data_IF_831097145993
#
_entry.id   IF_831097145993
#
_cell.length_a   1.000
_cell.length_b   1.000
_cell.length_c   1.000
_cell.angle_alpha   90.00
_cell.angle_beta   90.00
_cell.angle_gamma   90.00
#
_symmetry.space_group_name_H-M   'P 1'
#
loop_
_entity.id
_entity.type
_entity.pdbx_description
1 polymer ?
#
# COMPACT_ATOMS: atom_id res chain seq x y z
N UNK A 1 -0.79 0.68 -3.68
CA UNK A 1 -1.02 1.10 -1.76
C UNK A 1 -1.84 0.49 -1.38
N UNK A 2 -1.55 -0.47 -0.36
CA UNK A 2 -2.27 -1.24 0.56
C UNK A 2 -2.75 -0.64 2.02
N UNK A 3 -3.33 0.44 1.74
CA UNK A 3 -3.57 1.50 2.24
C UNK A 3 -3.98 0.32 3.67
N UNK A 4 -5.12 -0.31 3.99
CA UNK A 4 -5.19 -1.05 5.21
C UNK A 4 -3.66 -1.72 6.11
N UNK A 5 -2.92 -2.73 5.28
CA UNK A 5 -1.36 -2.79 5.44
C UNK A 5 -0.73 -2.24 6.15
N UNK A 6 -0.68 -0.86 5.98
CA UNK A 6 0.68 0.09 6.28
C UNK A 6 0.06 1.13 7.32
N UNK A 7 -1.32 1.55 7.55
CA UNK A 7 -2.24 1.87 8.80
C UNK A 7 -2.15 1.12 9.73
N UNK A 8 -2.62 -0.38 9.59
CA UNK A 8 -2.42 -0.93 10.95
C UNK A 8 -0.83 -1.44 11.18
N UNK A 9 0.30 -0.99 10.65
CA UNK A 9 1.13 -1.63 10.93
C UNK A 9 1.95 0.15 11.45
N UNK A 10 1.52 1.30 11.01
CA UNK A 10 2.06 2.49 11.40
C UNK A 10 1.28 2.86 12.82
N UNK A 11 0.17 2.47 13.17
CA UNK A 11 -0.56 2.32 14.25
C UNK A 11 -0.15 1.55 15.27
N UNK A 12 0.15 0.98 15.40
CA UNK A 12 0.80 -0.75 15.79
C UNK A 12 2.01 -0.33 16.40
N UNK A 13 2.98 0.05 15.37
CA UNK A 13 4.69 0.15 15.76
C UNK A 13 4.48 1.30 16.29
N UNK A 14 4.20 2.11 16.16
CA UNK A 14 4.52 3.83 15.86
C UNK A 14 3.31 4.72 16.06
N UNK A 15 2.04 4.10 17.00
CA UNK A 15 1.12 5.01 17.02
C UNK A 15 1.10 6.18 16.41
N UNK A 16 0.77 6.26 15.21
CA UNK A 16 1.29 7.43 13.96
C UNK A 16 0.58 6.94 12.57
N UNK A 17 0.05 8.29 12.06
CA UNK A 17 -0.63 7.80 10.61
C UNK A 17 0.42 7.80 10.00
N UNK A 18 0.20 7.64 8.28
CA UNK A 18 1.36 6.92 7.20
C UNK A 18 1.52 8.79 6.89
N UNK A 19 2.55 9.22 6.31
CA UNK A 19 2.31 10.11 5.21
C UNK A 19 2.57 10.06 3.64
N UNK A 20 1.54 9.66 3.12
CA UNK A 20 1.56 9.01 1.78
C UNK A 20 2.19 9.85 0.88
N UNK A 21 2.03 11.25 0.79
CA UNK A 21 2.93 12.34 0.25
C UNK A 21 4.45 11.85 -0.35
N UNK A 22 4.70 11.44 1.18
CA UNK A 22 6.70 11.20 1.35
C UNK A 22 6.70 9.39 1.16
N UNK A 23 5.62 9.19 0.77
CA UNK A 23 5.65 7.64 0.47
C UNK A 23 5.35 7.46 -1.23
N UNK A 24 4.60 8.24 -1.74
CA UNK A 24 4.76 8.42 -3.09
C UNK A 24 5.76 9.05 -3.45
N UNK A 25 6.93 9.30 -3.27
CA UNK A 25 7.64 11.10 -3.29
C UNK A 25 9.02 9.37 -3.48
N UNK A 26 9.14 8.72 -2.52
CA UNK A 26 9.99 7.14 -2.23
C UNK A 26 9.71 6.51 -3.74
N UNK A 27 8.62 6.70 -3.79
CA UNK A 27 7.87 4.81 -4.83
C UNK A 27 8.54 5.48 -6.22
N UNK A 28 8.48 6.82 -6.51
CA UNK A 28 8.50 7.71 -7.48
C UNK A 28 10.24 7.57 -8.16
N UNK A 29 11.12 7.69 -6.38
CA UNK A 29 12.19 7.84 -6.78
C UNK A 29 12.46 8.73 -7.63
N UNK A 30 12.41 9.43 -8.50
CA UNK A 30 12.92 10.45 -9.40
C UNK A 30 12.54 9.86 -11.06
N UNK A 31 11.70 8.68 -11.26
CA UNK A 31 11.33 8.14 -12.06
C UNK A 31 10.38 9.05 -12.53
N UNK A 32 9.67 8.57 -13.69
CA UNK A 32 8.85 8.61 -14.76
C UNK A 32 7.51 8.20 -13.79
N UNK A 33 6.43 8.69 -13.28
CA UNK A 33 5.55 8.47 -12.20
C UNK A 33 4.45 7.89 -13.65
N UNK A 34 3.89 6.81 -14.08
CA UNK A 34 2.50 6.48 -14.29
C UNK A 34 1.18 6.32 -14.21
N UNK A 35 1.09 6.07 -12.73
CA UNK A 35 -0.04 5.44 -12.14
C UNK A 35 -0.05 4.93 -10.55
N UNK A 36 -0.28 5.87 -9.73
CA UNK A 36 -0.52 5.05 -8.59
C UNK A 36 -2.17 4.78 -7.99
N UNK A 37 -2.17 3.71 -7.27
CA UNK A 37 -3.56 3.22 -6.81
C UNK A 37 -3.67 3.22 -5.48
N UNK A 38 -4.58 3.63 -4.38
CA UNK A 38 -4.56 3.33 -3.12
C UNK A 38 -5.81 2.62 -3.06
N UNK A 39 -5.86 1.26 -2.01
CA UNK A 39 -6.74 0.20 -1.56
C UNK A 39 -7.88 1.10 -0.67
N UNK A 40 -8.73 1.43 -0.54
CA UNK A 40 -9.07 2.06 0.97
C UNK A 40 -10.34 0.98 0.90
N UNK A 41 -11.07 1.38 2.33
CA UNK A 41 -12.28 0.86 2.89
C UNK A 41 -13.04 2.10 3.83
N UNK A 42 -13.91 2.27 3.11
CA UNK A 42 -15.02 3.42 3.36
C UNK A 42 -15.94 2.46 4.61
N UNK A 43 -15.88 2.70 5.94
CA UNK A 43 -16.80 2.80 7.19
C UNK A 43 -18.41 3.57 6.64
N UNK A 44 -19.09 3.31 7.56
CA UNK A 44 -20.67 3.83 7.82
C UNK A 44 -20.74 5.33 7.91
N UNK A 45 -19.68 5.47 8.52
CA UNK A 45 -19.43 7.03 9.09
C UNK A 45 -19.01 8.35 8.04
N UNK A 46 -18.49 7.68 6.78
CA UNK A 46 -17.98 7.85 5.75
C UNK A 46 -16.89 9.05 6.23
N UNK A 47 -16.08 9.62 7.23
CA UNK A 47 -14.61 9.94 8.27
C UNK A 47 -14.17 10.01 7.20
N UNK A 48 -13.80 9.29 6.43
CA UNK A 48 -12.74 8.99 5.55
C UNK A 48 -12.43 9.97 4.09
N UNK A 49 -13.53 10.84 4.09
CA UNK A 49 -13.60 11.42 2.61
C UNK A 49 -12.69 12.44 2.55
N UNK A 50 -12.05 13.10 3.68
CA UNK A 50 -10.94 14.37 3.58
C UNK A 50 -9.52 13.56 3.08
N UNK A 51 -9.31 12.20 3.65
CA UNK A 51 -8.45 11.62 3.31
C UNK A 51 -8.30 11.14 1.81
N UNK A 52 -9.61 10.79 1.22
CA UNK A 52 -9.21 10.35 -0.19
C UNK A 52 -9.23 11.43 -0.76
N UNK A 53 -9.84 12.24 -0.55
CA UNK A 53 -9.89 13.96 -1.48
C UNK A 53 -7.74 14.18 -1.11
N UNK A 54 -7.46 14.16 0.18
CA UNK A 54 -5.81 14.70 -0.26
C UNK A 54 -4.95 13.08 -1.18
N UNK A 55 -6.02 11.73 -0.86
CA UNK A 55 -4.46 11.09 -2.09
C UNK A 55 -5.19 11.36 -3.60
N UNK A 56 -6.10 11.81 -4.01
CA UNK A 56 -6.69 12.17 -5.20
C UNK A 56 -5.62 13.23 -5.78
N UNK A 57 -6.15 14.56 -4.49
CA UNK A 57 -4.89 15.69 -4.83
C UNK A 57 -3.41 15.24 -4.83
N UNK A 58 -2.57 14.25 -4.94
CA UNK A 58 -1.43 13.40 -5.02
C UNK A 58 -1.44 13.47 -6.15
N UNK A 59 -2.20 12.76 -7.16
CA UNK A 59 -2.33 12.24 -8.34
C UNK A 59 -2.46 10.52 -8.12
N UNK A 60 -3.01 10.26 -6.81
CA UNK A 60 -3.20 8.68 -6.54
C UNK A 60 -4.57 8.32 -6.77
N UNK A 61 -5.00 7.04 -7.38
CA UNK A 61 -6.15 6.86 -7.94
C UNK A 61 -6.98 6.12 -7.09
N UNK A 62 -7.75 6.25 -5.98
CA UNK A 62 -8.57 5.86 -4.71
C UNK A 62 -9.57 4.28 -5.62
N UNK A 63 -9.56 3.59 -4.88
CA UNK A 63 -10.00 2.21 -4.93
C UNK A 63 -10.98 2.27 -4.06
N UNK A 64 -12.23 2.25 -3.67
CA UNK A 64 -13.02 2.94 -2.24
C UNK A 64 -13.82 1.17 -2.24
N UNK A 65 -14.12 0.48 -1.36
CA UNK A 65 -14.91 -0.91 -0.74
C UNK A 65 -15.28 -0.74 0.29
N UNK A 66 -17.16 -0.44 0.94
CA UNK A 66 -17.44 -0.62 1.89
C UNK A 66 -17.04 -1.56 3.30
N UNK A 67 -17.09 -1.25 4.17
CA UNK A 67 -16.73 -1.83 5.14
C UNK A 67 -17.91 -3.09 5.07
N UNK A 68 -17.54 -4.11 4.86
CA UNK A 68 -18.48 -5.55 5.12
C UNK A 68 -18.52 -5.96 6.57
N UNK A 69 -20.12 -6.08 7.34
CA UNK A 69 -19.91 -6.88 8.57
C UNK A 69 -20.94 -8.07 7.96
N UNK A 70 -20.49 -9.15 8.40
CA UNK A 70 -21.13 -10.72 8.58
C UNK A 70 -22.09 -10.64 9.84
N UNK A 71 -22.56 -11.50 9.48
CA UNK A 71 -24.20 -12.17 10.69
C UNK A 71 -23.23 -12.39 12.07
N UNK A 72 -22.10 -12.49 12.14
CA UNK A 72 -21.68 -13.20 13.29
C UNK A 72 -20.53 -11.75 13.91
N UNK A 73 -20.58 -10.72 13.38
CA UNK A 73 -20.21 -9.69 13.83
C UNK A 73 -18.29 -9.49 13.23
N UNK A 74 -18.49 -10.36 12.82
CA UNK A 74 -16.78 -10.04 11.82
C UNK A 74 -17.20 -9.05 10.46
N UNK A 75 -15.81 -8.39 10.50
CA UNK A 75 -16.01 -7.40 9.30
C UNK A 75 -14.46 -7.99 8.53
N UNK A 76 -15.00 -7.44 7.65
CA UNK A 76 -14.06 -8.35 6.52
C UNK A 76 -13.84 -6.89 5.15
N UNK A 77 -12.76 -6.76 4.81
CA UNK A 77 -12.80 -5.70 3.71
C UNK A 77 -11.05 -5.71 3.73
N UNK A 78 -10.97 -6.97 2.00
CA UNK A 78 -9.80 -6.87 1.72
C UNK A 78 -9.76 -6.62 0.54
N UNK A 79 -8.53 -5.99 -0.32
CA UNK A 79 -8.65 -5.87 -1.22
C UNK A 79 -7.43 -6.51 -2.16
N UNK A 80 -6.78 -7.93 -1.57
CA UNK A 80 -6.03 -8.49 -1.73
C UNK A 80 -5.98 -8.86 -3.52
N UNK A 81 -7.19 -9.62 -4.19
CA UNK A 81 -7.48 -10.03 -5.20
C UNK A 81 -7.92 -8.43 -6.13
N UNK A 82 -8.40 -7.70 -5.81
CA UNK A 82 -7.81 -6.18 -6.25
C UNK A 82 -6.80 -5.89 -6.93
N UNK A 83 -6.06 -5.93 -6.10
CA UNK A 83 -4.56 -5.06 -5.84
C UNK A 83 -3.72 -6.43 -6.88
N UNK A 84 -3.71 -7.41 -6.88
CA UNK A 84 -3.17 -8.11 -7.94
C UNK A 84 -3.65 -8.53 -9.31
N UNK A 85 -5.31 -8.16 -9.23
CA UNK A 85 -5.95 -8.12 -10.67
C UNK A 85 -5.05 -6.55 -10.92
N UNK A 86 -5.40 -5.90 -10.46
CA UNK A 86 -4.86 -4.19 -11.38
C UNK A 86 -3.30 -4.08 -11.20
N UNK A 87 -2.68 -4.54 -10.63
CA UNK A 87 -1.26 -4.88 -11.13
C UNK A 87 -0.95 -5.50 -12.34
N UNK A 88 -1.65 -6.89 -12.41
CA UNK A 88 -1.70 -7.78 -13.74
C UNK A 88 -2.16 -6.78 -14.39
N UNK A 89 -2.80 -6.48 -14.44
CA UNK A 89 -3.72 -5.61 -15.89
C UNK A 89 -2.69 -4.27 -16.10
N UNK A 90 -2.33 -3.31 -15.64
CA UNK A 90 -1.36 -2.39 -15.57
C UNK A 90 0.18 -2.32 -16.24
N UNK A 91 0.56 -3.67 -15.45
CA UNK A 91 1.95 -3.90 -15.80
C UNK A 91 2.33 -3.93 -17.02
N UNK A 92 2.03 -4.46 -18.27
CA UNK A 92 2.33 -3.97 -19.60
C UNK A 92 2.89 -2.79 -19.76
N UNK A 93 2.37 -1.56 -19.48
CA UNK A 93 2.71 -0.34 -19.84
C UNK A 93 3.64 0.21 -18.94
N UNK A 94 4.45 -0.79 -17.95
CA UNK A 94 5.57 -0.08 -17.11
C UNK A 94 6.53 -0.79 -16.94
N UNK A 95 7.99 -0.47 -16.28
CA UNK A 95 8.93 -0.83 -16.31
C UNK A 95 9.17 -1.63 -14.76
N UNK A 96 8.50 -0.46 -13.90
CA UNK A 96 9.44 -1.01 -11.92
C UNK A 96 7.57 -0.79 -11.66
N UNK A 97 7.42 -1.75 -10.84
CA UNK A 97 6.08 -1.95 -10.04
C UNK A 97 6.23 -1.63 -8.75
N UNK A 98 5.42 -0.93 -7.77
CA UNK A 98 5.84 -0.56 -6.07
C UNK A 98 4.99 -0.96 -5.47
N UNK A 99 4.85 -1.96 -4.42
CA UNK A 99 3.87 -2.88 -4.04
C UNK A 99 4.01 -1.74 -2.28
N UNK A 100 3.34 -1.72 -2.27
CA UNK A 100 3.20 -0.76 -0.57
C UNK A 100 2.44 -1.70 -0.09
N UNK A 101 2.96 -2.70 0.68
CA UNK A 101 2.20 -3.99 1.58
C UNK A 101 3.68 -4.75 2.08
N UNK A 102 3.43 -4.80 3.52
CA UNK A 102 3.88 -6.58 3.94
C UNK A 102 3.22 -7.36 4.27
N UNK A 103 2.35 -7.66 3.38
CA UNK A 103 1.39 -8.94 3.32
C UNK A 103 2.23 -10.05 2.04
N UNK A 104 2.63 -10.94 2.90
CA UNK A 104 3.14 -11.90 2.33
C UNK A 104 2.34 -13.11 1.41
N UNK A 105 0.84 -12.80 1.49
CA UNK A 105 -0.20 -13.02 0.40
C UNK A 105 0.69 -12.98 -1.14
N UNK A 106 1.04 -11.47 -1.15
CA UNK A 106 1.70 -11.12 -2.42
C UNK A 106 2.56 -11.69 -3.29
N UNK A 107 3.45 -12.59 -2.23
CA UNK A 107 4.63 -12.95 -2.92
C UNK A 107 4.09 -13.74 -4.01
N UNK A 108 3.56 -14.70 -4.83
CA UNK A 108 3.08 -15.04 -5.90
C UNK A 108 2.67 -13.87 -7.43
N UNK A 109 2.49 -12.60 -6.45
CA UNK A 109 2.32 -11.72 -7.54
C UNK A 109 3.22 -10.89 -7.72
N UNK A 110 4.43 -10.86 -7.19
CA UNK A 110 6.03 -10.49 -7.28
C UNK A 110 6.87 -11.53 -8.29
N UNK A 111 6.09 -12.75 -7.70
CA UNK A 111 7.24 -13.43 -8.86
C UNK A 111 6.78 -13.77 -10.56
N UNK A 112 5.03 -13.72 -10.14
CA UNK A 112 4.87 -13.32 -11.56
C UNK A 112 5.13 -12.35 -12.15
N UNK A 113 5.06 -10.55 -11.52
CA UNK A 113 5.87 -9.77 -12.28
C UNK A 113 6.97 -9.68 -12.74
N UNK A 114 7.79 -9.95 -11.72
CA UNK A 114 9.37 -10.71 -12.24
C UNK A 114 9.64 -11.76 -13.39
N UNK A 115 9.01 -12.15 -13.37
CA UNK A 115 9.06 -13.50 -14.44
C UNK A 115 8.51 -12.71 -15.70
N UNK A 116 7.82 -11.51 -15.77
CA UNK A 116 7.13 -11.22 -16.53
C UNK A 116 8.69 -10.13 -17.09
N UNK A 117 9.70 -9.65 -16.93
CA UNK A 117 10.53 -8.72 -16.79
C UNK A 117 10.60 -7.32 -15.83
N UNK A 118 9.40 -7.28 -15.23
CA UNK A 118 9.34 -6.39 -14.59
C UNK A 118 11.04 -6.15 -13.41
N UNK A 119 10.34 -4.73 -12.99
CA UNK A 119 11.64 -5.21 -11.54
C UNK A 119 10.17 -4.12 -10.43
N UNK A 120 10.45 -4.87 -9.53
CA UNK A 120 9.32 -4.98 -8.32
C UNK A 120 10.05 -4.69 -6.94
N UNK A 121 9.66 -3.53 -6.49
CA UNK A 121 10.10 -2.76 -5.63
C UNK A 121 9.02 -2.92 -4.22
N UNK A 122 9.05 -3.06 -2.92
CA UNK A 122 8.28 -2.94 -1.70
C UNK A 122 8.52 -2.11 -0.97
N UNK A 123 7.59 -1.49 -0.20
CA UNK A 123 7.78 -0.32 0.64
C UNK A 123 6.71 -0.96 1.86
N UNK A 124 7.51 -0.90 2.85
CA UNK A 124 5.73 -1.16 3.75
C UNK A 124 7.11 -1.36 5.32
N UNK A 125 6.89 -1.58 6.62
CA UNK A 125 7.54 -1.50 7.64
C UNK A 125 8.07 -3.16 8.17
N UNK A 126 8.99 -3.34 8.24
CA UNK A 126 10.44 -4.72 8.00
C UNK A 126 9.76 -5.24 9.52
N UNK A 127 9.30 -4.71 10.94
CA UNK A 127 8.73 -5.50 11.45
C UNK A 127 7.79 -6.39 11.35
N UNK A 128 7.12 -5.87 10.81
CA UNK A 128 5.20 -6.51 10.31
C UNK A 128 5.29 -6.67 8.67
N UNK A 129 6.30 -7.10 7.87
CA UNK A 129 6.61 -7.20 6.47
C UNK A 129 6.65 -9.02 6.81
N UNK A 130 6.39 -9.83 5.92
CA UNK A 130 6.73 -11.35 5.75
C UNK A 130 8.30 -11.03 5.05
N UNK A 131 9.62 -12.13 5.64
CA UNK A 131 10.87 -11.65 5.48
C UNK A 131 10.82 -12.78 4.10
N UNK A 132 10.24 -13.53 3.52
CA UNK A 132 10.05 -14.24 2.12
C UNK A 132 9.38 -13.03 1.06
N UNK A 133 8.40 -12.39 1.42
CA UNK A 133 7.99 -11.54 0.61
C UNK A 133 9.29 -9.98 0.49
N UNK A 134 9.97 -9.96 1.33
CA UNK A 134 11.45 -8.74 1.32
C UNK A 134 12.08 -9.55 0.38
N UNK A 135 12.60 -10.62 0.64
CA UNK A 135 13.62 -11.52 -0.20
C UNK A 135 13.44 -11.41 -1.75
N UNK A 136 11.83 -11.68 -2.25
CA UNK A 136 10.77 -12.05 -3.33
C UNK A 136 11.23 -10.69 -4.25
N UNK A 137 11.11 -9.42 -3.28
CA UNK A 137 11.27 -8.31 -4.15
C UNK A 137 13.17 -7.74 -4.71
N UNK A 138 12.80 -7.01 -5.77
CA UNK A 138 14.22 -6.90 -5.98
C UNK A 138 14.88 -5.61 -5.46
N UNK A 139 13.69 -5.18 -3.98
CA UNK A 139 13.96 -4.23 -3.64
C UNK A 139 13.38 -4.07 -2.31
N UNK A 140 13.71 -3.55 -1.09
CA UNK A 140 12.41 -3.48 0.35
C UNK A 140 13.17 -2.08 1.03
N UNK A 141 11.87 -1.37 1.06
CA UNK A 141 12.13 0.62 1.51
C UNK A 141 11.21 0.21 2.82
N UNK A 142 12.06 0.18 3.97
CA UNK A 142 11.57 0.21 5.25
C UNK A 142 11.62 1.70 5.18
N UNK A 143 9.71 1.68 5.66
CA UNK A 143 9.27 2.70 6.26
C UNK A 143 9.53 3.70 7.70
N UNK A 144 9.64 2.38 8.69
CA UNK A 144 10.26 2.51 9.91
C UNK A 144 11.76 2.98 10.75
N UNK A 145 12.92 3.28 9.68
CA UNK A 145 14.11 3.47 9.18
C UNK A 145 14.20 4.90 9.26
N UNK A 146 13.04 5.78 8.55
CA UNK A 146 13.09 7.39 8.54
C UNK A 146 11.47 7.90 8.99
N UNK A 147 11.59 6.99 10.35
CA UNK A 147 9.86 7.49 10.72
C UNK A 147 9.41 8.94 10.76
N UNK A 148 10.40 10.32 10.91
CA UNK A 148 10.00 11.24 10.75
C UNK A 148 9.65 11.95 9.80
N UNK A 149 10.37 10.82 8.70
CA UNK A 149 9.64 11.54 7.21
C UNK A 149 8.48 10.59 7.34
N UNK A 150 8.30 9.56 7.44
CA UNK A 150 7.33 8.83 6.83
C UNK A 150 6.03 8.93 7.60
N UNK A 151 5.69 8.99 8.67
CA UNK A 151 4.66 8.81 9.92
C UNK A 151 4.64 10.85 10.29
N UNK A 152 3.32 10.67 10.63
CA UNK A 152 3.01 11.82 11.39
C UNK A 152 2.06 11.46 12.67
N UNK A 153 2.59 12.16 13.62
CA UNK A 153 2.22 11.89 15.01
C UNK A 153 0.49 12.05 14.61
N UNK A 154 -0.37 10.86 15.69
CA UNK A 154 -1.60 11.42 15.87
C UNK A 154 -1.59 12.22 16.82
N UNK A 155 -2.71 13.56 16.92
CA UNK A 155 -3.24 14.50 17.78
C UNK A 155 -3.73 13.59 18.67
N UNK A 156 -3.44 13.98 20.07
CA UNK A 156 -4.69 13.66 20.98
C UNK A 156 -5.91 14.22 20.89
#
# INVERSE_FOLDING_TARGET
>A
MDVQNLYHSARNLHNARVNFNEVLKIAIAGRKFIRAFAYVVRTKGGEEKPFFEALANLGIETRVRDLQEFYDGQKKADWDVGIVIDAIRTAPGVDVVILCSGDGDFIPLVEYLKNQGKRVEVIAFERTTSSALREAADEFIDLGQDARKYLMKIKE
#
